data_IF_069934561602
#
_entry.id   IF_069934561602
#
_cell.length_a   1.000
_cell.length_b   1.000
_cell.length_c   1.000
_cell.angle_alpha   90.00
_cell.angle_beta   90.00
_cell.angle_gamma   90.00
#
_symmetry.space_group_name_H-M   'P 1'
#
loop_
_entity.id
_entity.type
_entity.pdbx_description
1 polymer ?
#
# COMPACT_ATOMS: atom_id res chain seq x y z
N UNK A 1 -26.09 -16.46 18.71
CA UNK A 1 -24.47 -17.10 18.81
C UNK A 1 -23.57 -16.03 18.35
N UNK A 2 -22.80 -15.57 19.85
CA UNK A 2 -21.81 -14.33 19.48
C UNK A 2 -20.28 -15.23 19.17
N UNK A 3 -19.94 -14.35 18.42
CA UNK A 3 -18.28 -15.01 17.71
C UNK A 3 -17.76 -13.99 17.75
N UNK A 4 -16.21 -13.97 18.28
CA UNK A 4 -14.60 -13.32 18.33
C UNK A 4 -14.65 -12.71 16.53
N UNK A 5 -14.99 -11.61 16.43
CA UNK A 5 -14.90 -11.05 14.76
C UNK A 5 -13.05 -10.83 14.83
N UNK A 6 -12.70 -9.75 15.59
CA UNK A 6 -11.52 -9.33 15.88
C UNK A 6 -10.48 -9.31 16.92
N UNK A 7 -9.76 -10.67 16.75
CA UNK A 7 -8.21 -10.79 18.12
C UNK A 7 -6.94 -9.71 17.49
N UNK A 8 -6.72 -9.43 18.66
CA UNK A 8 -5.45 -8.80 18.72
C UNK A 8 -4.64 -9.71 18.36
N UNK A 9 -3.74 -10.08 17.53
CA UNK A 9 -3.01 -11.05 17.14
C UNK A 9 -1.28 -10.81 17.95
N UNK A 10 -0.90 -9.33 18.92
CA UNK A 10 -0.08 -9.70 19.82
C UNK A 10 0.09 -9.71 20.68
N UNK A 11 -1.54 -9.06 21.40
CA UNK A 11 -2.29 -9.09 22.88
C UNK A 11 -2.82 -10.14 23.38
N UNK A 12 -3.46 -11.11 21.88
CA UNK A 12 -4.37 -12.07 22.49
C UNK A 12 -5.80 -11.67 22.50
N UNK A 13 -5.66 -10.14 23.02
CA UNK A 13 -7.32 -9.72 23.50
C UNK A 13 -8.14 -9.38 22.03
N UNK A 14 -9.55 -9.89 22.71
CA UNK A 14 -10.22 -9.94 21.84
C UNK A 14 -11.15 -8.37 21.69
N UNK A 15 -10.81 -7.83 20.86
CA UNK A 15 -11.43 -6.24 20.21
C UNK A 15 -12.92 -6.25 20.06
N UNK A 16 -13.21 -7.51 19.67
CA UNK A 16 -14.67 -7.20 18.76
C UNK A 16 -15.41 -8.64 19.14
N UNK A 17 -16.65 -8.57 19.46
CA UNK A 17 -17.42 -9.35 19.59
C UNK A 17 -19.10 -9.21 18.69
N UNK A 18 -19.27 -9.86 17.66
CA UNK A 18 -20.17 -9.67 16.79
C UNK A 18 -21.10 -10.70 16.54
N UNK A 19 -22.56 -10.51 16.86
CA UNK A 19 -23.53 -10.86 16.78
C UNK A 19 -24.03 -11.68 15.22
N UNK A 20 -24.30 -13.03 15.18
CA UNK A 20 -24.53 -13.27 13.86
C UNK A 20 -26.47 -13.29 13.62
N UNK A 21 -26.86 -12.62 12.41
CA UNK A 21 -27.79 -12.26 12.06
C UNK A 21 -27.93 -13.23 10.77
N UNK A 22 -28.83 -14.35 10.66
CA UNK A 22 -29.13 -14.99 9.19
C UNK A 22 -27.55 -15.81 9.10
N UNK A 23 -26.67 -15.91 8.03
CA UNK A 23 -25.50 -16.20 7.63
C UNK A 23 -24.42 -15.01 7.90
N UNK A 24 -24.68 -14.24 8.35
CA UNK A 24 -23.80 -12.19 8.52
C UNK A 24 -23.77 -12.40 9.73
N UNK A 25 -22.57 -11.66 10.03
CA UNK A 25 -21.92 -10.89 11.23
C UNK A 25 -22.38 -9.39 11.27
N UNK A 26 -23.11 -8.96 12.14
CA UNK A 26 -23.79 -7.74 11.97
C UNK A 26 -22.28 -6.64 12.95
N UNK A 27 -21.60 -6.00 12.11
CA UNK A 27 -20.83 -4.59 12.79
C UNK A 27 -22.00 -3.91 12.75
N UNK A 28 -22.04 -3.49 14.29
CA UNK A 28 -22.51 -2.08 14.21
C UNK A 28 -21.50 -0.83 14.45
N UNK A 29 -21.62 -0.88 13.55
CA UNK A 29 -20.27 0.72 13.54
C UNK A 29 -20.86 1.86 13.71
N UNK A 30 -22.03 1.92 14.31
CA UNK A 30 -22.84 3.33 14.51
C UNK A 30 -22.64 3.62 15.63
N UNK A 31 -22.16 2.62 16.92
CA UNK A 31 -22.24 3.38 18.15
C UNK A 31 -20.42 3.70 18.22
N UNK A 32 -20.56 5.11 18.55
CA UNK A 32 -19.51 5.73 18.84
C UNK A 32 -19.02 6.95 17.87
N UNK A 33 -19.79 7.45 16.59
CA UNK A 33 -19.42 8.63 15.99
C UNK A 33 -20.40 9.87 16.51
N UNK A 34 -20.02 9.96 18.13
CA UNK A 34 -20.75 11.51 18.76
C UNK A 34 -19.40 12.35 18.65
N UNK A 35 -18.51 12.27 18.00
CA UNK A 35 -18.18 13.53 17.12
C UNK A 35 -18.59 13.80 15.83
N UNK A 36 -18.78 15.04 15.18
CA UNK A 36 -18.83 15.25 13.83
C UNK A 36 -17.69 14.01 13.25
N UNK A 37 -18.07 13.22 12.39
CA UNK A 37 -17.15 13.01 11.47
C UNK A 37 -16.28 13.94 11.23
N UNK A 38 -14.69 14.08 11.65
CA UNK A 38 -13.58 14.17 11.21
C UNK A 38 -13.61 14.23 9.72
N UNK A 39 -14.15 14.98 8.93
CA UNK A 39 -14.15 14.88 7.26
C UNK A 39 -12.93 15.23 7.25
N UNK A 40 -12.20 14.38 6.47
CA UNK A 40 -11.04 14.35 5.55
C UNK A 40 -11.07 15.80 5.02
N UNK A 41 -10.42 17.21 5.65
CA UNK A 41 -10.77 18.10 4.54
C UNK A 41 -10.02 17.34 3.29
N UNK A 42 -10.82 17.80 2.32
CA UNK A 42 -9.88 17.43 0.73
C UNK A 42 -8.91 18.57 0.91
N UNK A 43 -7.83 18.55 1.14
CA UNK A 43 -6.52 19.00 1.08
C UNK A 43 -6.75 19.62 -0.61
N UNK A 44 -6.80 20.27 -1.20
CA UNK A 44 -5.65 20.69 -2.87
C UNK A 44 -5.07 19.06 -2.71
N UNK A 45 -5.07 18.75 -3.53
CA UNK A 45 -3.94 17.10 -3.95
C UNK A 45 -3.07 18.03 -4.45
N UNK A 46 -2.02 17.53 -3.23
CA UNK A 46 -0.51 18.11 -3.31
C UNK A 46 0.14 17.27 -4.09
N UNK A 47 0.70 17.71 -5.58
CA UNK A 47 1.44 16.83 -6.86
C UNK A 47 2.84 16.44 -6.16
N UNK A 48 3.73 16.88 -5.28
CA UNK A 48 4.94 16.38 -4.70
C UNK A 48 4.34 14.79 -3.98
N UNK A 49 3.60 15.23 -2.86
CA UNK A 49 2.72 14.16 -2.29
C UNK A 49 1.92 12.77 -2.93
N UNK A 50 1.57 13.05 -4.27
CA UNK A 50 0.74 12.38 -4.67
C UNK A 50 2.30 11.55 -5.57
N UNK A 51 2.99 12.59 -6.06
CA UNK A 51 4.48 11.71 -7.08
C UNK A 51 4.72 10.90 -6.10
N UNK A 52 5.20 11.52 -4.57
CA UNK A 52 5.67 10.00 -3.57
C UNK A 52 4.93 8.75 -3.23
N UNK A 53 3.70 9.16 -3.21
CA UNK A 53 2.37 7.87 -2.42
C UNK A 53 2.41 7.10 -3.76
N UNK A 54 2.28 7.17 -4.75
CA UNK A 54 1.99 6.40 -5.89
C UNK A 54 3.41 5.44 -6.15
N UNK A 55 4.67 6.24 -5.91
CA UNK A 55 5.91 5.34 -6.00
C UNK A 55 6.78 6.18 -7.42
N UNK A 56 6.50 7.14 -7.07
CA UNK A 56 7.33 8.24 -7.89
C UNK A 56 6.98 8.27 -9.76
N UNK A 57 5.52 8.45 -9.58
CA UNK A 57 5.26 8.25 -10.79
C UNK A 57 5.10 9.59 -11.92
N UNK A 58 5.01 9.60 -12.65
CA UNK A 58 5.64 10.68 -13.94
C UNK A 58 4.30 12.28 -13.64
N UNK A 59 4.65 13.45 -13.56
CA UNK A 59 3.48 14.05 -13.65
C UNK A 59 2.70 14.29 -14.27
N UNK A 60 2.72 13.93 -15.97
CA UNK A 60 1.52 13.31 -16.95
C UNK A 60 0.59 12.58 -16.76
N UNK A 61 0.86 11.91 -15.43
CA UNK A 61 0.09 10.80 -15.03
C UNK A 61 -1.07 11.10 -14.21
N UNK A 62 -0.34 12.17 -13.17
CA UNK A 62 -0.51 12.72 -11.63
C UNK A 62 -1.44 13.52 -12.42
N UNK A 63 -1.27 14.15 -13.48
CA UNK A 63 -2.11 15.24 -13.94
C UNK A 63 -4.06 14.87 -14.64
N UNK A 64 -3.67 13.76 -14.89
CA UNK A 64 -4.61 12.83 -15.57
C UNK A 64 -5.78 12.32 -13.92
N UNK A 65 -5.32 12.42 -12.91
CA UNK A 65 -6.21 11.79 -12.30
C UNK A 65 -7.09 13.41 -11.81
N UNK A 66 -8.30 12.95 -11.34
CA UNK A 66 -9.69 13.85 -11.13
C UNK A 66 -9.54 15.13 -10.04
N UNK A 67 -8.67 14.88 -9.56
CA UNK A 67 -8.54 15.81 -7.97
C UNK A 67 -6.98 16.91 -8.62
N UNK A 68 -6.55 16.45 -10.01
CA UNK A 68 -5.63 17.50 -10.31
C UNK A 68 -5.61 18.45 -11.36
N UNK A 69 -6.60 19.16 -11.09
CA UNK A 69 -6.51 20.03 -12.06
C UNK A 69 -5.56 21.34 -12.72
N UNK A 70 -5.39 21.24 -13.92
CA UNK A 70 -4.55 21.83 -14.84
C UNK A 70 -3.65 23.02 -14.28
N UNK A 71 -4.34 23.79 -13.42
CA UNK A 71 -3.94 25.15 -12.90
C UNK A 71 -2.81 24.83 -11.81
N UNK A 72 -2.40 23.66 -11.22
CA UNK A 72 -1.57 23.01 -10.06
C UNK A 72 -0.20 23.07 -11.45
N UNK A 73 0.35 24.22 -11.32
CA UNK A 73 1.65 24.24 -12.24
C UNK A 73 2.74 24.26 -11.24
N UNK A 74 2.42 23.35 -10.13
CA UNK A 74 3.04 22.97 -9.16
C UNK A 74 4.59 22.01 -9.84
N UNK A 75 5.66 22.47 -10.87
CA UNK A 75 6.43 21.78 -11.13
C UNK A 75 7.03 20.94 -9.79
N UNK A 76 7.15 19.75 -9.92
CA UNK A 76 7.90 18.50 -8.73
C UNK A 76 9.45 18.99 -8.81
N UNK A 77 9.52 19.82 -7.50
CA UNK A 77 10.97 19.77 -7.32
C UNK A 77 11.67 18.99 -7.57
N UNK A 78 13.20 18.96 -8.23
CA UNK A 78 14.53 17.64 -8.39
C UNK A 78 14.00 16.57 -7.27
N UNK A 79 13.46 15.30 -7.68
CA UNK A 79 13.72 14.46 -7.05
C UNK A 79 14.20 13.23 -6.91
N UNK A 80 15.15 12.90 -5.47
CA UNK A 80 16.43 12.01 -5.90
C UNK A 80 16.30 10.97 -6.08
N UNK A 81 14.74 10.40 -5.83
CA UNK A 81 14.63 9.00 -5.53
C UNK A 81 13.74 8.84 -7.08
N UNK A 82 13.58 9.54 -8.23
CA UNK A 82 13.52 9.32 -9.01
C UNK A 82 14.20 8.69 -10.04
N UNK A 83 15.43 9.27 -10.24
CA UNK A 83 15.86 8.54 -11.04
C UNK A 83 16.69 6.97 -10.46
N UNK A 84 17.20 6.76 -9.09
CA UNK A 84 17.35 5.66 -8.57
C UNK A 84 15.83 4.57 -9.38
N UNK A 85 15.00 5.08 -8.73
CA UNK A 85 13.66 3.90 -8.90
C UNK A 85 13.34 3.39 -10.53
N UNK A 86 13.98 4.95 -11.63
CA UNK A 86 14.00 4.28 -13.07
C UNK A 86 15.39 3.62 -13.65
N UNK A 87 16.07 3.45 -12.97
CA UNK A 87 17.00 2.79 -13.13
C UNK A 87 16.72 1.05 -13.51
N UNK A 88 16.95 1.07 -14.88
CA UNK A 88 17.00 -0.01 -15.38
C UNK A 88 17.99 -1.18 -14.75
N UNK A 89 16.88 -2.28 -14.18
CA UNK A 89 17.20 -3.17 -13.40
C UNK A 89 18.64 -4.33 -14.65
N UNK A 90 20.18 -4.40 -14.06
CA UNK A 90 20.71 -4.82 -14.84
C UNK A 90 20.27 -6.06 -14.75
N UNK A 91 20.38 -6.85 -16.50
CA UNK A 91 20.04 -8.18 -16.44
C UNK A 91 20.84 -8.87 -15.42
N UNK A 92 19.79 -10.46 -15.06
CA UNK A 92 20.56 -11.30 -13.94
C UNK A 92 22.00 -12.00 -15.03
N UNK A 93 22.98 -12.28 -14.02
CA UNK A 93 23.24 -12.70 -14.72
C UNK A 93 22.96 -14.29 -15.21
N UNK A 94 23.82 -14.96 -16.09
CA UNK A 94 23.34 -16.00 -16.85
C UNK A 94 23.76 -16.98 -15.70
N UNK A 95 22.67 -18.05 -15.25
CA UNK A 95 22.96 -19.03 -14.27
C UNK A 95 23.79 -20.36 -14.89
N UNK A 96 25.28 -20.57 -14.52
CA UNK A 96 25.76 -21.69 -14.99
C UNK A 96 25.35 -22.71 -14.38
N UNK A 97 24.68 -22.88 -13.35
CA UNK A 97 24.74 -23.80 -12.60
C UNK A 97 23.01 -24.88 -12.79
N UNK A 98 23.51 -25.89 -13.16
CA UNK A 98 22.61 -27.13 -13.74
C UNK A 98 22.30 -27.97 -12.54
N UNK A 99 20.97 -28.50 -12.43
CA UNK A 99 20.68 -29.43 -11.48
C UNK A 99 20.81 -30.53 -12.33
N UNK A 100 21.71 -31.85 -11.28
CA UNK A 100 21.70 -33.38 -11.86
C UNK A 100 20.84 -33.81 -11.28
N UNK A 101 20.46 -33.68 -9.87
CA UNK A 101 19.89 -34.53 -9.68
C UNK A 101 18.37 -33.72 -9.07
N UNK A 102 17.30 -34.52 -8.31
CA UNK A 102 16.26 -33.91 -7.61
C UNK A 102 16.53 -32.95 -5.94
N UNK A 103 16.38 -31.71 -6.21
CA UNK A 103 16.33 -30.82 -5.13
C UNK A 103 17.69 -30.27 -4.72
N UNK A 104 18.87 -30.23 -6.33
CA UNK A 104 20.33 -29.60 -6.10
C UNK A 104 19.86 -27.92 -6.17
N UNK A 105 18.28 -27.28 -6.54
CA UNK A 105 18.67 -26.02 -6.76
C UNK A 105 17.72 -25.57 -5.99
N UNK A 106 18.54 -25.21 -4.42
CA UNK A 106 17.43 -24.61 -3.50
C UNK A 106 18.16 -23.38 -3.65
N UNK A 107 17.74 -22.61 -4.79
CA UNK A 107 17.93 -20.85 -4.39
C UNK A 107 17.29 -20.31 -3.24
N UNK A 108 18.49 -20.00 -2.50
CA UNK A 108 17.77 -18.76 -1.10
C UNK A 108 18.86 -17.97 -1.80
N UNK A 109 17.88 -16.73 -2.41
CA UNK A 109 18.63 -15.78 -3.02
C UNK A 109 18.59 -14.53 -1.70
N UNK A 110 19.06 -14.69 -0.94
CA UNK A 110 19.88 -13.29 0.11
C UNK A 110 20.53 -12.43 -0.75
N UNK A 111 19.56 -11.20 -1.05
CA UNK A 111 20.11 -10.05 -1.61
C UNK A 111 21.25 -9.46 -0.51
N UNK A 112 22.05 -9.63 0.50
CA UNK A 112 22.89 -8.85 1.11
C UNK A 112 22.64 -7.44 0.39
N UNK A 113 23.08 -6.41 0.93
CA UNK A 113 22.63 -5.06 0.88
C UNK A 113 24.06 -4.08 -0.13
#
# INVERSE_FOLDING_TARGET
>A
MEKKLLQDLFTGKVNEIGKKEGELYVLHTQRRLKSPAKSFAVVKADTELWHKRMGHVSFPVIKKLPNFTSSDSTKISHCDICPLARQARIPFPISTTRAVDCFDLLSLQSLNS
#
